data_IF_705070434971
#
_entry.id   IF_705070434971
#
_cell.length_a   1.000
_cell.length_b   1.000
_cell.length_c   1.000
_cell.angle_alpha   90.00
_cell.angle_beta   90.00
_cell.angle_gamma   90.00
#
_symmetry.space_group_name_H-M   'P 1'
#
loop_
_entity.id
_entity.type
_entity.pdbx_description
1 polymer ?
#
# COMPACT_ATOMS: atom_id res chain seq x y z
N UNK A 1 18.37 13.93 1.29
CA UNK A 1 18.51 12.88 1.00
C UNK A 1 19.79 12.61 -0.27
N UNK A 2 20.59 11.12 -0.49
CA UNK A 2 21.16 11.22 -1.37
C UNK A 2 20.60 10.69 -2.93
N UNK A 3 19.22 10.28 -2.59
CA UNK A 3 18.72 9.95 -3.60
C UNK A 3 17.46 10.65 -3.85
N UNK A 4 16.32 10.29 -4.93
CA UNK A 4 14.82 10.96 -5.02
C UNK A 4 14.14 10.26 -4.00
N UNK A 5 13.20 11.30 -3.63
CA UNK A 5 11.78 10.60 -2.79
C UNK A 5 10.92 10.79 -3.65
N UNK A 6 10.36 9.70 -4.14
CA UNK A 6 9.73 9.16 -5.23
C UNK A 6 8.02 8.49 -4.08
N UNK A 7 7.92 8.80 -2.80
CA UNK A 7 7.06 7.99 -1.84
C UNK A 7 6.31 8.65 -1.37
N UNK A 8 5.29 7.89 -0.90
CA UNK A 8 4.63 9.36 -0.22
C UNK A 8 4.91 9.58 1.19
N UNK A 9 5.23 10.53 1.38
CA UNK A 9 4.90 11.07 2.80
C UNK A 9 4.14 10.81 4.12
N UNK A 10 4.27 9.99 5.19
CA UNK A 10 4.02 10.15 6.43
C UNK A 10 4.03 11.39 6.90
N UNK A 11 2.99 11.10 8.20
CA UNK A 11 2.96 12.07 9.16
C UNK A 11 2.25 12.01 10.45
N UNK A 12 3.38 11.85 11.57
CA UNK A 12 2.56 11.79 12.69
C UNK A 12 3.04 12.41 13.96
N UNK A 13 2.23 13.10 14.77
CA UNK A 13 2.63 13.68 15.92
C UNK A 13 3.71 14.58 15.78
N UNK A 14 3.96 15.45 14.38
CA UNK A 14 5.03 16.82 14.39
C UNK A 14 6.37 15.70 13.85
N UNK A 15 6.38 14.38 13.41
CA UNK A 15 7.30 13.88 12.60
C UNK A 15 7.08 13.70 10.94
N UNK A 16 7.84 14.26 10.39
CA UNK A 16 7.35 13.54 9.08
C UNK A 16 8.32 12.92 8.55
N UNK A 17 7.86 11.79 8.02
CA UNK A 17 8.85 10.04 7.44
C UNK A 17 8.93 10.21 6.03
N UNK A 18 10.23 10.23 5.29
CA UNK A 18 10.55 10.56 3.72
C UNK A 18 11.52 9.10 3.77
N UNK A 19 11.49 8.00 2.83
CA UNK A 19 12.02 7.27 1.99
C UNK A 19 12.16 7.93 0.77
N UNK A 20 13.21 7.54 0.55
CA UNK A 20 14.36 7.71 -0.81
C UNK A 20 14.15 6.47 -1.23
N UNK A 21 14.64 6.41 -3.03
CA UNK A 21 14.72 5.75 -3.52
C UNK A 21 15.42 4.48 -3.80
N UNK A 22 16.39 4.58 -2.64
CA UNK A 22 17.72 3.34 -1.57
C UNK A 22 16.94 2.79 -0.86
N UNK A 23 15.42 3.29 -0.41
CA UNK A 23 14.94 2.92 0.98
C UNK A 23 15.55 3.40 2.27
N UNK A 24 16.24 4.19 1.95
CA UNK A 24 16.84 4.78 3.48
C UNK A 24 15.55 5.92 4.06
N UNK A 25 15.33 5.68 5.13
CA UNK A 25 14.27 6.49 5.92
C UNK A 25 14.67 8.06 6.44
N UNK A 26 14.06 8.55 6.21
CA UNK A 26 14.59 10.23 7.00
C UNK A 26 13.39 10.64 8.37
N UNK A 27 13.27 10.83 9.29
CA UNK A 27 12.48 11.33 9.96
C UNK A 27 12.94 12.77 10.16
N UNK A 28 12.06 14.22 10.06
CA UNK A 28 12.18 15.33 10.00
C UNK A 28 11.15 15.91 11.29
N UNK A 29 11.31 17.06 11.75
CA UNK A 29 10.78 17.37 12.63
C UNK A 29 10.12 18.31 11.67
N UNK A 30 8.48 18.46 11.49
CA UNK A 30 7.45 19.12 10.50
C UNK A 30 7.61 20.70 10.76
N UNK A 31 7.90 21.15 11.82
CA UNK A 31 7.60 22.57 11.97
C UNK A 31 9.63 23.32 11.18
N UNK A 32 10.83 22.56 12.02
CA UNK A 32 11.69 22.94 11.23
C UNK A 32 12.22 22.38 10.27
N UNK A 33 11.88 21.30 9.68
CA UNK A 33 12.62 20.39 8.51
C UNK A 33 13.97 19.71 9.51
N UNK A 34 14.55 20.21 10.19
CA UNK A 34 15.74 19.27 10.64
C UNK A 34 15.32 17.94 10.87
N UNK A 35 16.34 17.08 10.76
CA UNK A 35 16.76 16.09 10.96
C UNK A 35 16.88 15.55 12.31
N UNK A 36 15.82 14.65 12.60
CA UNK A 36 15.54 14.06 14.12
C UNK A 36 16.20 12.32 13.97
N UNK A 37 16.14 11.93 12.92
CA UNK A 37 16.91 10.41 12.66
C UNK A 37 17.04 9.84 11.07
N UNK A 38 17.57 8.73 10.84
CA UNK A 38 18.30 8.58 9.68
C UNK A 38 18.49 6.95 9.69
N UNK A 39 17.66 5.83 9.28
CA UNK A 39 17.82 4.50 8.78
C UNK A 39 18.66 4.14 7.80
N UNK A 40 19.75 3.65 7.58
CA UNK A 40 20.48 2.93 6.26
C UNK A 40 19.78 1.69 5.86
N UNK A 41 19.51 1.55 5.07
CA UNK A 41 18.62 0.14 4.63
C UNK A 41 19.54 -0.46 3.28
N UNK A 42 20.77 -1.62 3.91
CA UNK A 42 21.55 -2.11 3.38
C UNK A 42 20.85 -3.19 1.79
N UNK A 43 20.39 -2.91 1.45
CA UNK A 43 19.29 -3.53 0.32
C UNK A 43 20.30 -4.40 -0.76
N UNK A 44 19.82 -5.75 -0.66
CA UNK A 44 20.73 -7.25 -1.44
C UNK A 44 19.74 -7.41 -2.64
N UNK A 45 19.07 -6.46 -3.18
CA UNK A 45 18.52 -6.42 -3.94
C UNK A 45 17.80 -5.15 -4.64
N UNK A 46 17.54 -4.99 -6.15
CA UNK A 46 17.24 -3.46 -6.79
C UNK A 46 15.75 -3.32 -6.14
N UNK A 47 16.36 -1.49 -5.72
CA UNK A 47 15.43 -0.33 -5.25
C UNK A 47 14.04 -0.02 -5.99
N UNK A 48 13.68 -0.53 -7.03
CA UNK A 48 13.24 -0.20 -8.27
C UNK A 48 11.68 0.49 -7.73
N UNK A 49 10.90 -0.46 -6.80
CA UNK A 49 9.69 0.17 -6.59
C UNK A 49 9.38 0.37 -4.95
N UNK A 50 9.71 0.73 -4.03
CA UNK A 50 9.34 0.91 -2.67
C UNK A 50 8.80 2.62 -2.98
N UNK A 51 6.91 1.99 -2.75
CA UNK A 51 6.15 2.83 -2.07
C UNK A 51 5.84 2.56 -0.99
N UNK A 52 6.12 2.38 0.00
CA UNK A 52 5.41 1.49 0.96
C UNK A 52 5.74 2.30 2.60
N UNK A 53 5.17 3.40 3.27
CA UNK A 53 5.54 3.66 4.21
C UNK A 53 4.31 3.94 4.96
N UNK A 54 4.03 3.45 6.45
CA UNK A 54 2.52 3.86 6.65
C UNK A 54 3.30 4.51 7.92
N UNK A 55 2.67 5.42 9.31
CA UNK A 55 2.56 5.17 10.78
C UNK A 55 1.46 4.79 11.09
N UNK A 56 1.50 3.91 12.18
CA UNK A 56 0.31 3.77 13.23
C UNK A 56 0.84 4.05 14.99
N UNK A 57 0.38 4.46 15.56
CA UNK A 57 0.53 4.32 16.78
C UNK A 57 1.92 4.76 17.20
N UNK A 58 2.41 5.69 16.25
CA UNK A 58 4.25 5.57 16.35
C UNK A 58 5.32 4.43 16.60
N UNK A 59 4.59 3.67 15.68
CA UNK A 59 5.34 2.78 14.64
C UNK A 59 5.63 3.04 13.65
N UNK A 60 6.72 3.62 12.55
CA UNK A 60 6.90 3.63 11.24
C UNK A 60 7.03 2.33 10.84
N UNK A 61 6.19 1.92 9.51
CA UNK A 61 6.60 0.68 8.59
C UNK A 61 6.60 0.94 7.45
N UNK A 62 7.74 0.33 6.76
CA UNK A 62 8.65 0.08 5.46
C UNK A 62 8.78 -0.90 4.63
N UNK A 63 8.79 -0.39 3.49
CA UNK A 63 9.25 -1.53 2.47
C UNK A 63 10.73 -1.36 2.39
N UNK A 64 11.49 -2.59 2.49
CA UNK A 64 12.87 -2.63 2.30
C UNK A 64 13.55 -3.70 0.97
N UNK A 65 12.99 -3.34 -0.34
CA UNK A 65 13.32 -4.21 -1.20
C UNK A 65 12.09 -5.94 -0.74
N UNK A 66 13.29 -6.64 -0.89
CA UNK A 66 12.42 -8.21 -0.47
C UNK A 66 11.82 -8.27 1.09
N UNK A 67 11.28 -7.29 1.67
CA UNK A 67 10.88 -7.54 2.73
C UNK A 67 10.09 -6.56 3.56
N UNK A 68 9.86 -6.06 4.32
CA UNK A 68 9.02 -4.94 5.56
C UNK A 68 9.96 -5.15 6.60
N UNK A 69 9.96 -3.91 7.21
CA UNK A 69 10.40 -3.32 8.67
C UNK A 69 9.72 -2.37 8.90
N UNK A 70 9.64 -2.28 10.68
CA UNK A 70 9.03 -1.40 11.84
C UNK A 70 10.33 -0.58 13.00
N UNK A 71 10.15 0.92 13.25
CA UNK A 71 11.00 1.61 13.33
C UNK A 71 10.06 1.95 14.85
N UNK A 72 10.53 2.52 15.94
CA UNK A 72 10.34 3.74 16.61
C UNK A 72 10.05 4.83 15.98
N UNK A 73 9.04 5.83 16.01
CA UNK A 73 8.64 6.90 15.37
C UNK A 73 9.55 7.76 15.98
N UNK A 74 10.20 7.58 16.95
CA UNK A 74 10.55 9.48 17.79
C UNK A 74 12.06 8.75 17.90
N UNK A 75 12.46 7.47 17.72
CA UNK A 75 13.65 7.52 17.88
C UNK A 75 14.48 6.75 16.84
N UNK A 76 14.10 6.15 15.97
CA UNK A 76 14.28 5.17 14.72
C UNK A 76 15.26 4.28 15.19
N UNK A 77 14.70 3.68 16.20
CA UNK A 77 15.46 1.96 16.85
C UNK A 77 14.55 1.09 16.01
N UNK A 78 15.08 0.32 15.29
CA UNK A 78 14.54 -1.01 15.16
C UNK A 78 13.83 -1.83 15.56
N UNK A 79 12.30 -2.39 14.99
CA UNK A 79 11.63 -2.86 16.21
C UNK A 79 11.32 -4.52 15.60
N UNK A 80 11.67 -4.58 14.29
CA UNK A 80 11.56 -5.98 13.47
C UNK A 80 12.14 -5.24 12.31
N UNK A 81 12.70 -6.59 11.20
CA UNK A 81 13.16 -6.43 10.37
C UNK A 81 12.91 -7.99 9.64
N UNK A 82 11.68 -8.30 8.48
CA UNK A 82 11.65 -9.04 7.37
C UNK A 82 12.12 -9.44 6.27
N UNK A 83 12.78 -10.30 5.94
CA UNK A 83 13.58 -10.43 4.88
C UNK A 83 12.90 -11.82 4.03
N UNK A 84 11.96 -12.19 4.34
CA UNK A 84 11.69 -13.12 4.21
C UNK A 84 10.53 -13.58 2.83
N UNK A 85 10.36 -12.49 2.25
CA UNK A 85 9.77 -12.17 0.84
C UNK A 85 10.65 -13.02 -0.22
N UNK A 86 10.14 -13.03 -1.14
CA UNK A 86 10.94 -13.83 -2.43
C UNK A 86 12.02 -12.55 -3.20
N UNK A 87 13.18 -13.05 -3.59
CA UNK A 87 13.64 -12.02 -4.16
C UNK A 87 13.23 -11.35 -5.17
N UNK A 88 13.18 -9.97 -5.56
CA UNK A 88 12.83 -9.33 -6.39
C UNK A 88 10.71 -8.66 -5.98
N UNK A 89 10.72 -9.18 -4.68
CA UNK A 89 9.33 -8.44 -4.20
C UNK A 89 9.81 -7.85 -3.33
N UNK A 90 9.27 -6.27 -3.98
CA UNK A 90 9.54 -5.33 -3.02
C UNK A 90 8.02 -4.76 -3.00
N UNK A 91 7.50 -4.24 -1.66
CA UNK A 91 6.44 -3.28 -1.28
C UNK A 91 6.00 -2.34 -2.74
N UNK A 92 4.99 -2.60 -3.43
CA UNK A 92 4.48 -1.41 -4.58
C UNK A 92 3.87 -0.75 -4.25
N UNK A 93 2.98 -0.50 -3.34
CA UNK A 93 2.10 0.14 -2.35
C UNK A 93 2.45 0.26 -1.11
N UNK A 94 1.23 1.37 -0.73
CA UNK A 94 1.08 2.59 0.27
C UNK A 94 0.80 1.05 1.47
N UNK A 95 2.03 0.56 2.70
CA UNK A 95 1.37 -0.35 3.54
C UNK A 95 -0.03 -0.21 4.51
N UNK A 96 -0.55 -1.18 4.72
CA UNK A 96 -2.16 -0.87 5.05
C UNK A 96 -2.32 -1.86 6.41
N UNK A 97 -2.37 -0.66 7.41
CA UNK A 97 -2.94 -1.48 8.78
C UNK A 97 -3.99 -1.53 8.65
N UNK A 98 -4.01 -3.09 8.91
CA UNK A 98 -5.58 -4.15 9.35
C UNK A 98 -5.68 -4.27 10.91
N UNK A 99 -5.93 -3.79 11.62
CA UNK A 99 -5.79 -4.19 12.68
C UNK A 99 -4.42 -4.57 13.40
N UNK A 100 -4.14 -6.33 13.56
CA UNK A 100 -3.04 -6.90 13.82
C UNK A 100 -2.32 -7.42 12.37
N UNK A 101 -2.53 -6.63 11.25
CA UNK A 101 -2.18 -7.35 10.19
C UNK A 101 -1.58 -5.99 9.06
N UNK A 102 -0.20 -5.95 9.13
CA UNK A 102 0.49 -5.36 7.99
C UNK A 102 0.18 -6.22 6.62
N UNK A 103 -0.34 -5.12 5.76
CA UNK A 103 -0.85 -5.49 4.31
C UNK A 103 0.11 -4.98 3.61
N UNK A 104 0.76 -5.27 2.09
CA UNK A 104 1.56 -5.22 1.28
C UNK A 104 1.07 -5.57 0.09
N UNK A 105 0.72 -5.01 -1.05
CA UNK A 105 1.26 -5.50 -2.38
C UNK A 105 2.39 -5.12 -2.62
N UNK A 106 2.67 -6.18 -3.84
CA UNK A 106 3.67 -6.68 -4.48
C UNK A 106 4.01 -6.39 -5.81
N UNK A 107 4.92 -6.07 -7.37
CA UNK A 107 4.93 -5.71 -7.86
C UNK A 107 4.86 -6.84 -8.80
N UNK A 108 5.23 -8.14 -8.27
CA UNK A 108 5.54 -9.41 -9.27
C UNK A 108 4.28 -10.51 -8.88
N UNK A 109 3.68 -10.57 -8.14
CA UNK A 109 2.73 -11.36 -7.24
C UNK A 109 2.00 -11.60 -6.09
N UNK A 110 1.95 -10.67 -5.55
CA UNK A 110 1.08 -10.97 -4.31
C UNK A 110 0.39 -9.80 -3.46
N UNK A 111 -0.49 -10.39 -2.69
CA UNK A 111 -0.52 -9.46 -1.36
C UNK A 111 -0.01 -10.22 -0.43
N UNK A 112 0.48 -9.90 0.83
CA UNK A 112 1.35 -10.30 1.62
C UNK A 112 0.84 -9.86 2.93
N UNK A 113 -0.04 -10.17 4.19
CA UNK A 113 -0.26 -9.95 4.98
C UNK A 113 0.73 -10.63 6.30
N UNK A 114 1.91 -9.66 7.17
CA UNK A 114 1.87 -10.23 7.81
C UNK A 114 1.76 -9.34 9.41
N UNK A 115 2.24 -10.14 10.72
CA UNK A 115 1.65 -9.72 11.69
C UNK A 115 2.69 -8.43 12.49
N UNK A 116 1.99 -7.45 12.58
CA UNK A 116 2.14 -5.74 12.81
C UNK A 116 3.23 -5.57 14.33
N UNK A 117 3.47 -6.69 15.00
CA UNK A 117 4.06 -6.67 16.10
C UNK A 117 5.87 -7.58 15.98
N UNK A 118 5.80 -8.39 15.16
CA UNK A 118 6.47 -8.93 14.81
C UNK A 118 6.96 -9.15 13.33
N UNK A 119 6.27 -8.82 12.74
CA UNK A 119 6.70 -9.10 11.19
C UNK A 119 6.81 -10.38 10.07
N UNK A 120 6.30 -11.34 10.88
CA UNK A 120 6.40 -12.58 10.06
C UNK A 120 4.73 -12.60 9.40
N UNK A 121 5.17 -13.00 8.36
CA UNK A 121 4.13 -13.45 7.40
C UNK A 121 3.11 -14.39 7.94
N UNK A 122 1.89 -14.32 7.88
CA UNK A 122 0.71 -14.28 8.45
C UNK A 122 -0.08 -15.31 7.13
N UNK A 123 0.08 -14.72 5.83
CA UNK A 123 -0.58 -15.19 4.59
C UNK A 123 -0.05 -14.51 3.78
N UNK A 124 -0.08 -14.97 2.40
CA UNK A 124 0.47 -14.76 0.64
C UNK A 124 -0.98 -15.07 -0.13
N UNK A 125 -1.29 -14.82 -0.97
CA UNK A 125 -1.98 -14.41 -2.29
C UNK A 125 -1.26 -14.09 -3.37
N UNK A 126 -0.64 -15.09 -4.00
CA UNK A 126 0.12 -14.63 -5.10
C UNK A 126 -0.55 -15.68 -6.33
N UNK A 127 -1.55 -16.15 -6.48
CA UNK A 127 -2.52 -16.62 -7.12
C UNK A 127 -3.74 -16.01 -8.12
N UNK A 128 -4.03 -16.33 -9.33
CA UNK A 128 -5.40 -15.46 -9.78
C UNK A 128 -4.62 -14.40 -10.28
N UNK A 129 -3.79 -14.03 -10.71
CA UNK A 129 -3.50 -12.72 -11.35
C UNK A 129 -3.09 -11.35 -10.81
N UNK A 130 -2.96 -11.71 -9.51
CA UNK A 130 -3.19 -10.44 -8.56
C UNK A 130 -1.63 -9.68 -8.51
N UNK A 131 -1.53 -8.68 -9.08
CA UNK A 131 -0.57 -7.72 -10.17
C UNK A 131 -1.22 -6.48 -8.81
N UNK A 132 -0.48 -5.97 -8.17
CA UNK A 132 -0.48 -4.61 -7.14
C UNK A 132 0.59 -3.63 -7.36
N UNK A 133 0.57 -2.70 -8.81
CA UNK A 133 1.43 -2.01 -9.47
C UNK A 133 0.78 -0.53 -8.71
N UNK A 134 -0.06 0.07 -8.31
CA UNK A 134 -0.63 1.21 -8.44
C UNK A 134 -1.50 1.33 -7.13
N UNK A 135 -2.61 0.82 -7.08
CA UNK A 135 -3.27 0.87 -6.17
C UNK A 135 -3.39 0.30 -4.99
N UNK A 136 -2.98 1.12 -3.65
CA UNK A 136 -3.22 0.46 -2.29
C UNK A 136 -4.25 -0.52 -1.59
N UNK A 137 -3.70 -1.58 -0.72
CA UNK A 137 -4.88 -2.32 -0.13
C UNK A 137 -5.48 -0.86 0.33
N UNK A 138 -7.18 -0.84 0.96
CA UNK A 138 -8.05 0.01 1.86
C UNK A 138 -8.52 -0.98 2.92
N UNK A 139 -7.96 -0.56 4.34
CA UNK A 139 -8.81 -1.17 5.59
C UNK A 139 -10.03 -0.12 5.99
N UNK A 140 -11.40 -0.56 5.51
CA UNK A 140 -12.33 -0.23 5.92
C UNK A 140 -13.47 -1.50 6.45
N UNK A 141 -14.17 -1.24 7.35
CA UNK A 141 -15.65 -1.85 8.37
C UNK A 141 -14.70 -3.37 8.46
N UNK A 142 -13.76 -3.24 8.55
CA UNK A 142 -12.99 -4.70 9.02
C UNK A 142 -12.68 -5.27 7.92
N UNK A 143 -12.74 -5.27 6.63
CA UNK A 143 -12.12 -6.00 5.23
C UNK A 143 -11.35 -4.83 5.13
N UNK A 144 -10.78 -5.79 4.01
CA UNK A 144 -9.33 -5.09 2.52
C UNK A 144 -10.14 -5.18 1.83
N UNK A 145 -10.17 -3.97 0.75
CA UNK A 145 -11.00 -3.76 -0.58
C UNK A 145 -9.53 -3.24 -1.11
N UNK A 146 -9.58 -4.40 -2.34
CA UNK A 146 -8.28 -4.31 -3.21
C UNK A 146 -9.14 -4.03 -4.94
N UNK A 147 -7.96 -3.76 -5.69
CA UNK A 147 -8.29 -3.46 -6.92
C UNK A 147 -6.93 -4.08 -7.41
N UNK A 148 -7.05 -5.18 -7.97
CA UNK A 148 -5.69 -5.57 -8.82
C UNK A 148 -6.09 -6.39 -10.39
N UNK A 149 -5.11 -6.64 -11.19
CA UNK A 149 -5.41 -6.82 -12.39
C UNK A 149 -6.36 -6.53 -12.83
N UNK A 150 -7.37 -7.47 -12.99
CA UNK A 150 -8.93 -7.32 -13.55
C UNK A 150 -10.17 -7.39 -12.88
N UNK A 151 -9.93 -7.18 -11.48
CA UNK A 151 -10.49 -7.75 -10.31
C UNK A 151 -10.60 -6.78 -9.34
N UNK A 152 -11.64 -6.76 -8.65
CA UNK A 152 -11.80 -6.59 -7.26
C UNK A 152 -12.25 -7.43 -6.40
N UNK A 153 -11.42 -7.36 -5.18
CA UNK A 153 -11.30 -8.26 -3.84
C UNK A 153 -11.73 -7.84 -2.71
N UNK A 154 -12.45 -8.47 -2.40
CA UNK A 154 -12.64 -8.05 -0.45
C UNK A 154 -12.61 -9.21 0.51
N UNK A 155 -11.26 -8.77 1.16
CA UNK A 155 -10.43 -9.86 1.92
C UNK A 155 -10.60 -10.15 3.30
N UNK A 156 -10.83 -10.63 4.13
CA UNK A 156 -10.31 -11.06 5.26
C UNK A 156 -8.99 -10.23 6.24
N UNK A 157 -8.80 -9.13 6.61
CA UNK A 157 -7.36 -9.46 6.65
C UNK A 157 -6.61 -9.94 7.54
N UNK A 158 -7.30 -10.84 8.59
CA UNK A 158 -6.29 -12.21 9.60
C UNK A 158 -5.55 -13.14 9.00
N UNK A 159 -7.13 -13.24 7.73
CA UNK A 159 -6.45 -14.82 7.02
C UNK A 159 -5.93 -14.71 6.09
N UNK A 160 -6.74 -13.53 4.88
CA UNK A 160 -6.22 -13.26 3.48
C UNK A 160 -7.20 -14.14 2.83
N UNK A 161 -8.49 -14.69 3.44
CA UNK A 161 -9.16 -15.35 2.67
C UNK A 161 -10.30 -14.26 1.93
N UNK A 162 -9.99 -14.42 0.24
CA UNK A 162 -11.23 -13.90 -0.42
C UNK A 162 -12.68 -14.07 -0.35
N UNK A 163 -13.10 -12.96 0.31
CA UNK A 163 -14.66 -12.82 0.92
C UNK A 163 -15.84 -12.64 -0.30
N UNK A 164 -15.52 -12.17 -1.21
CA UNK A 164 -15.80 -11.25 -2.88
C UNK A 164 -14.89 -11.40 -3.73
N UNK A 165 -15.18 -11.36 -4.77
CA UNK A 165 -14.38 -10.99 -6.10
C UNK A 165 -15.08 -10.92 -6.89
N UNK A 166 -15.27 -9.81 -7.67
CA UNK A 166 -15.78 -9.19 -9.08
C UNK A 166 -15.09 -9.08 -9.69
N UNK A 167 -14.98 -9.47 -11.27
CA UNK A 167 -14.06 -9.11 -12.79
C UNK A 167 -14.77 -7.96 -12.96
N UNK A 168 -13.86 -6.90 -13.82
CA UNK A 168 -13.96 -5.55 -14.03
C UNK A 168 -14.37 -5.71 -15.30
N UNK A 169 -14.61 -5.44 -16.66
CA UNK A 169 -14.76 -4.98 -18.07
C UNK A 169 -13.70 -4.04 -18.59
N UNK A 170 -12.79 -3.60 -17.35
CA UNK A 170 -11.62 -2.43 -17.55
C UNK A 170 -10.17 -3.13 -17.31
N UNK A 171 -9.26 -1.72 -17.39
CA UNK A 171 -7.98 -2.39 -17.56
C UNK A 171 -7.85 -1.61 -16.09
N UNK A 172 -7.26 -2.61 -15.24
CA UNK A 172 -6.67 -2.12 -13.53
C UNK A 172 -5.51 -2.90 -13.14
N UNK A 173 -4.37 -2.74 -14.84
CA UNK A 173 -2.88 -2.68 -14.12
C UNK A 173 -2.24 -1.42 -13.34
N UNK A 174 -3.28 -0.65 -13.62
CA UNK A 174 -2.72 0.82 -12.98
C UNK A 174 -3.75 1.60 -12.82
N UNK A 175 -4.16 1.44 -11.61
CA UNK A 175 -5.39 2.37 -11.36
C UNK A 175 -5.15 3.18 -9.65
N UNK A 176 -5.80 3.94 -9.52
CA UNK A 176 -6.02 4.48 -7.95
C UNK A 176 -6.41 3.62 -7.27
N UNK A 177 -5.82 3.94 -6.09
CA UNK A 177 -6.45 3.52 -4.56
C UNK A 177 -7.83 3.83 -4.49
N UNK A 178 -8.37 2.91 -4.34
CA UNK A 178 -10.16 2.67 -3.95
C UNK A 178 -10.57 3.90 -3.13
N UNK A 179 -11.51 4.94 -3.33
CA UNK A 179 -12.41 5.33 -2.18
C UNK A 179 -13.46 4.28 -1.64
N UNK A 180 -13.46 4.54 -0.71
CA UNK A 180 -14.44 3.50 0.47
C UNK A 180 -15.31 4.36 1.09
N UNK A 181 -16.59 4.90 0.79
CA UNK A 181 -17.42 5.22 0.96
C UNK A 181 -18.22 4.28 2.18
N UNK A 182 -19.52 4.82 2.71
CA UNK A 182 -20.81 4.31 2.90
C UNK A 182 -21.38 3.16 2.07
N UNK A 183 -21.53 3.68 0.91
CA UNK A 183 -22.17 2.90 -0.08
C UNK A 183 -21.70 2.38 -1.56
N UNK A 184 -20.56 3.06 -1.71
CA UNK A 184 -19.92 2.93 -2.99
C UNK A 184 -18.29 2.87 -2.89
N UNK A 185 -17.96 2.14 -4.12
CA UNK A 185 -16.47 2.11 -4.14
C UNK A 185 -16.31 2.58 -5.29
N UNK A 186 -15.19 4.00 -4.96
CA UNK A 186 -15.03 4.67 -6.19
C UNK A 186 -13.27 4.62 -7.02
N UNK A 187 -13.51 4.73 -7.83
CA UNK A 187 -11.46 4.45 -8.70
C UNK A 187 -11.59 4.84 -9.69
N UNK A 188 -10.39 5.21 -10.10
CA UNK A 188 -9.81 5.65 -11.68
C UNK A 188 -9.24 4.44 -12.43
N UNK A 189 -9.29 4.54 -13.52
CA UNK A 189 -9.25 3.28 -14.72
C UNK A 189 -7.86 3.99 -15.43
N UNK A 190 -7.23 3.04 -16.37
CA UNK A 190 -5.96 3.68 -16.99
C UNK A 190 -6.67 3.45 -18.63
N UNK A 191 -8.03 3.36 -18.72
CA UNK A 191 -8.68 3.56 -19.65
C UNK A 191 -9.95 3.84 -19.91
N UNK A 192 -10.81 3.91 -18.84
CA UNK A 192 -12.06 4.38 -18.87
C UNK A 192 -12.91 4.89 -18.18
N UNK A 193 -12.12 5.68 -17.55
CA UNK A 193 -12.08 7.12 -16.22
C UNK A 193 -12.53 6.41 -15.25
N UNK A 194 -13.61 7.38 -14.50
CA UNK A 194 -13.86 6.90 -13.39
C UNK A 194 -14.96 5.87 -13.22
N UNK A 195 -14.92 4.81 -11.86
CA UNK A 195 -16.27 4.04 -11.88
C UNK A 195 -16.57 4.17 -10.69
N UNK A 196 -17.70 3.69 -10.07
CA UNK A 196 -18.29 3.99 -8.58
C UNK A 196 -19.17 2.46 -8.76
N UNK A 197 -18.78 1.55 -7.47
CA UNK A 197 -19.20 0.34 -7.65
C UNK A 197 -20.21 0.17 -6.80
N UNK A 198 -21.34 -0.35 -6.46
CA UNK A 198 -22.23 -0.66 -5.03
C UNK A 198 -21.52 -1.58 -4.16
N UNK A 199 -20.87 -1.08 -3.19
CA UNK A 199 -20.21 -1.88 -2.02
C UNK A 199 -20.98 -2.95 -1.65
N UNK A 200 -22.06 -2.82 -1.78
CA UNK A 200 -22.55 -4.57 -1.08
C UNK A 200 -22.47 -5.49 -1.92
N UNK A 201 -22.51 -5.49 -3.20
CA UNK A 201 -22.79 -5.40 -4.58
C UNK A 201 -21.78 -6.41 -5.30
N UNK A 202 -20.98 -5.23 -5.55
CA UNK A 202 -19.89 -4.73 -6.14
C UNK A 202 -20.05 -4.60 -7.71
N UNK A 203 -21.55 -4.44 -8.06
CA UNK A 203 -22.07 -3.80 -9.09
C UNK A 203 -22.00 -2.46 -9.77
N UNK A 204 -22.15 -1.73 -10.96
CA UNK A 204 -21.85 -1.20 -11.04
C UNK A 204 -22.79 0.15 -11.16
N UNK A 205 -22.51 0.91 -10.43
CA UNK A 205 -23.60 1.73 -10.51
C UNK A 205 -23.46 3.18 -11.01
N UNK A 206 -22.18 3.41 -11.62
CA UNK A 206 -22.32 4.24 -12.73
C UNK A 206 -20.57 4.61 -12.76
N UNK A 207 -20.80 4.83 -14.10
CA UNK A 207 -19.16 5.36 -14.94
C UNK A 207 -18.69 6.59 -15.49
N UNK A 208 -18.00 7.25 -14.50
CA UNK A 208 -17.96 8.67 -16.20
C UNK A 208 -16.63 8.17 -16.72
N UNK A 209 -16.96 8.38 -18.25
CA UNK A 209 -15.72 8.33 -19.06
C UNK A 209 -14.57 9.51 -18.78
N UNK A 210 -13.51 9.72 -19.01
CA UNK A 210 -12.65 10.89 -19.38
C UNK A 210 -12.06 10.39 -20.32
N UNK A 211 -11.70 11.78 -20.68
CA UNK A 211 -10.37 11.81 -22.14
C UNK A 211 -9.60 10.84 -21.83
N UNK A 212 -9.30 9.90 -23.30
CA UNK A 212 -8.34 8.88 -23.18
C UNK A 212 -7.19 9.48 -22.26
N UNK A 213 -6.92 8.62 -20.60
CA UNK A 213 -5.60 9.42 -20.06
C UNK A 213 -5.86 8.75 -18.98
N UNK A 214 -5.14 8.39 -18.30
CA UNK A 214 -5.16 7.08 -16.86
C UNK A 214 -5.25 8.23 -15.78
N UNK A 215 -6.14 7.53 -14.92
CA UNK A 215 -6.63 8.26 -13.92
C UNK A 215 -5.28 8.09 -12.49
N UNK A 216 -4.71 8.46 -12.20
CA UNK A 216 -3.22 7.76 -11.34
C UNK A 216 -3.81 8.63 -9.65
N UNK A 217 -4.31 9.49 -9.49
CA UNK A 217 -4.77 10.52 -8.54
C UNK A 217 -5.86 9.13 -7.78
N UNK A 218 -5.65 8.66 -6.30
CA UNK A 218 -6.95 8.06 -5.25
C UNK A 218 -7.83 9.39 -5.47
N UNK A 219 -9.13 9.14 -5.23
CA UNK A 219 -10.35 10.05 -5.13
C UNK A 219 -10.44 10.27 -3.27
N UNK A 220 -10.37 10.88 -2.62
CA UNK A 220 -10.21 11.63 -1.58
C UNK A 220 -11.80 11.81 -0.71
N UNK A 221 -12.46 11.79 -0.13
CA UNK A 221 -13.74 12.18 0.71
C UNK A 221 -12.56 13.93 1.61
N UNK A 222 -13.85 14.90 1.29
CA UNK A 222 -13.46 16.15 2.60
C UNK A 222 -14.13 15.25 3.97
#
# INVERSE_FOLDING_TARGET
TANSVKNTIAYENGIVIAQDAACNLYALDAESGKLLWKQYIKLNSYPYLTEGITIDKGVVYAGIGAGLSAYDLKTGQTIWINKDWRQREGATTTLTVAGNVLVSGTQWGGLYGNDIHTGKQLWKLSDNGLRNRGASPVYKDGKLWIISSKSFFVIEPQTGKVLQQKELSANLDVTSTPLITEQEIIFGTADRGVFALDKATLFNKWRAETLPSLVYTAPYST
#
